data_IF_585377432160
#
_entry.id   IF_585377432160
#
_cell.length_a   1.000
_cell.length_b   1.000
_cell.length_c   1.000
_cell.angle_alpha   90.00
_cell.angle_beta   90.00
_cell.angle_gamma   90.00
#
_symmetry.space_group_name_H-M   'P 1'
#
loop_
_entity.id
_entity.type
_entity.pdbx_description
1 polymer ?
#
# COMPACT_ATOMS: atom_id res chain seq x y z
N UNK A 1 13.44 1.22 -3.07
CA UNK A 1 12.93 2.64 -3.30
C UNK A 1 13.63 3.69 -2.09
N UNK A 2 13.28 2.99 -0.47
CA UNK A 2 13.57 3.61 0.93
C UNK A 2 15.49 3.30 0.55
N UNK A 3 16.01 2.32 -0.04
CA UNK A 3 17.42 2.41 0.41
C UNK A 3 18.26 3.64 -0.39
N UNK A 4 17.54 3.89 -1.53
CA UNK A 4 18.00 4.72 -2.85
C UNK A 4 17.45 6.23 -1.81
N UNK A 5 16.13 6.32 -1.33
CA UNK A 5 16.10 7.52 -0.98
C UNK A 5 16.62 8.03 0.30
N UNK A 6 16.91 7.28 0.95
CA UNK A 6 17.82 7.24 2.24
C UNK A 6 19.42 8.01 2.05
N UNK A 7 19.62 7.15 1.20
CA UNK A 7 21.06 7.38 0.78
C UNK A 7 21.10 8.95 -0.21
N UNK A 8 20.23 9.39 -1.09
CA UNK A 8 20.19 10.36 -1.30
C UNK A 8 20.06 11.80 -1.06
N UNK A 9 19.11 11.62 0.38
CA UNK A 9 19.01 12.44 1.70
C UNK A 9 20.19 12.59 2.33
N UNK A 10 21.08 11.20 2.52
CA UNK A 10 22.64 11.54 3.32
C UNK A 10 23.39 12.43 2.59
N UNK A 11 23.60 11.89 0.70
CA UNK A 11 23.81 12.42 -0.08
C UNK A 11 23.49 14.54 -0.12
N UNK A 12 22.60 14.85 -0.55
CA UNK A 12 22.07 16.20 -0.01
C UNK A 12 22.70 16.97 1.23
N UNK A 13 22.77 16.16 2.65
CA UNK A 13 23.85 16.84 3.40
C UNK A 13 24.68 17.17 3.30
N UNK A 14 25.34 17.14 2.30
CA UNK A 14 26.94 17.40 1.69
C UNK A 14 26.67 18.53 0.92
N UNK A 15 25.70 18.96 0.52
CA UNK A 15 25.43 20.11 -0.76
C UNK A 15 26.30 21.42 -0.14
N UNK A 16 26.28 21.76 0.80
CA UNK A 16 27.13 23.15 1.92
C UNK A 16 27.99 22.82 2.83
N UNK A 17 28.71 22.10 2.50
CA UNK A 17 29.61 21.84 3.56
C UNK A 17 30.76 22.64 3.54
N UNK A 18 31.43 23.62 2.46
CA UNK A 18 31.54 24.58 2.45
C UNK A 18 31.79 25.50 1.00
N UNK A 19 32.24 26.24 0.78
CA UNK A 19 32.02 27.34 -0.57
C UNK A 19 32.97 26.67 -1.74
N UNK A 20 33.95 25.83 -1.73
CA UNK A 20 34.43 24.88 -2.51
C UNK A 20 34.28 23.38 -2.65
N UNK A 21 34.09 22.85 -0.99
CA UNK A 21 33.48 20.96 -1.42
C UNK A 21 32.94 20.88 -0.99
N UNK A 22 31.69 21.73 -1.36
CA UNK A 22 30.16 21.05 -1.09
C UNK A 22 29.82 20.65 -2.58
N UNK A 23 29.11 19.46 -2.52
CA UNK A 23 28.65 18.78 -3.95
C UNK A 23 27.53 19.87 -4.84
N UNK A 24 26.97 20.65 -3.86
CA UNK A 24 26.32 21.75 -4.75
C UNK A 24 24.99 20.81 -4.84
N UNK A 25 24.74 19.91 -4.94
CA UNK A 25 23.22 18.92 -4.74
C UNK A 25 22.57 18.65 -3.56
N UNK A 26 21.56 20.08 -3.17
CA UNK A 26 20.85 19.58 -2.85
C UNK A 26 19.78 19.35 -2.93
N UNK A 27 18.84 19.34 -1.81
CA UNK A 27 17.57 18.16 -1.55
C UNK A 27 16.38 18.37 -3.49
N UNK A 28 16.12 19.82 -3.83
CA UNK A 28 15.73 20.10 -4.64
C UNK A 28 16.26 19.84 -6.19
N UNK A 29 18.03 19.68 -6.11
CA UNK A 29 18.65 19.39 -7.59
C UNK A 29 18.55 18.38 -7.80
N UNK A 30 18.45 17.59 -6.40
CA UNK A 30 18.53 16.04 -6.60
C UNK A 30 17.22 15.53 -6.93
N UNK A 31 16.25 15.70 -6.21
CA UNK A 31 14.41 15.89 -6.82
C UNK A 31 14.26 15.74 -8.73
N UNK A 32 15.31 16.75 -9.06
CA UNK A 32 14.88 17.70 -10.52
C UNK A 32 15.65 16.09 -11.24
N UNK A 33 16.96 16.00 -10.47
CA UNK A 33 17.72 15.16 -11.37
C UNK A 33 17.09 13.71 -11.39
N UNK A 34 16.93 13.11 -10.32
CA UNK A 34 16.64 11.98 -10.19
C UNK A 34 14.69 11.20 -10.55
N UNK A 35 13.55 12.30 -10.58
CA UNK A 35 12.55 12.29 -11.14
C UNK A 35 12.23 11.82 -12.65
N UNK A 36 12.79 11.71 -13.48
CA UNK A 36 12.49 11.78 -14.96
C UNK A 36 13.08 9.89 -14.64
N UNK A 37 13.61 9.43 -14.12
CA UNK A 37 14.33 7.74 -13.95
C UNK A 37 13.66 7.15 -12.87
N UNK A 38 12.70 7.36 -12.01
CA UNK A 38 12.16 6.75 -10.73
C UNK A 38 10.03 7.18 -11.21
N UNK A 39 10.11 8.06 -12.17
CA UNK A 39 8.32 8.54 -12.29
C UNK A 39 8.30 8.73 -13.84
N UNK A 40 7.83 7.73 -14.51
CA UNK A 40 7.13 7.61 -15.88
C UNK A 40 5.83 8.43 -16.09
N UNK A 41 6.14 9.24 -17.02
CA UNK A 41 4.91 9.93 -17.56
C UNK A 41 4.16 8.78 -18.89
N UNK A 42 3.29 8.60 -18.48
CA UNK A 42 2.08 7.62 -20.00
C UNK A 42 2.18 8.59 -20.86
N UNK A 43 2.52 9.31 -21.18
CA UNK A 43 2.43 10.50 -22.91
C UNK A 43 4.05 10.43 -22.77
N UNK A 44 4.27 10.28 -24.24
CA UNK A 44 5.49 10.54 -24.53
C UNK A 44 6.41 11.75 -24.62
N UNK A 45 5.65 12.72 -23.99
CA UNK A 45 6.22 14.01 -23.68
C UNK A 45 5.42 14.84 -22.43
N UNK A 46 5.53 14.67 -21.19
CA UNK A 46 5.02 14.90 -19.59
C UNK A 46 4.62 16.26 -20.29
N UNK A 47 3.37 16.84 -20.08
CA UNK A 47 3.44 18.90 -19.30
C UNK A 47 4.28 19.50 -18.67
N UNK A 48 4.67 20.38 -18.58
CA UNK A 48 5.14 20.82 -17.86
C UNK A 48 5.16 20.94 -16.37
N UNK A 49 3.38 21.31 -16.19
CA UNK A 49 3.12 20.93 -15.22
C UNK A 49 2.94 19.56 -14.77
N UNK A 50 2.83 18.61 -14.96
CA UNK A 50 2.74 17.19 -14.50
C UNK A 50 4.35 16.74 -14.12
N UNK A 51 5.22 17.66 -14.64
CA UNK A 51 6.90 17.59 -14.48
C UNK A 51 7.12 18.17 -12.91
N UNK A 52 6.85 19.36 -12.86
CA UNK A 52 6.73 19.94 -11.65
C UNK A 52 5.79 19.31 -10.61
N UNK A 53 4.88 18.65 -11.15
CA UNK A 53 4.37 17.85 -9.92
C UNK A 53 5.26 16.97 -9.63
N UNK A 54 5.35 16.09 -10.33
CA UNK A 54 6.33 15.10 -10.24
C UNK A 54 7.69 15.01 -9.42
N UNK A 55 8.05 15.98 -9.96
CA UNK A 55 9.21 16.51 -8.83
C UNK A 55 8.92 16.87 -7.72
N UNK A 56 8.08 17.70 -7.20
CA UNK A 56 7.43 18.39 -5.67
C UNK A 56 7.21 16.97 -5.16
N UNK A 57 6.60 15.71 -5.71
CA UNK A 57 6.16 14.42 -5.30
C UNK A 57 7.60 13.68 -4.50
N UNK A 58 8.85 13.89 -5.69
CA UNK A 58 9.81 13.13 -5.08
C UNK A 58 10.90 13.55 -4.51
N UNK A 59 10.85 15.01 -3.99
CA UNK A 59 11.29 16.16 -3.13
C UNK A 59 10.60 15.64 -1.40
N UNK A 60 9.37 15.77 -1.72
CA UNK A 60 8.65 15.50 -0.46
C UNK A 60 8.92 14.21 0.30
N UNK A 61 9.07 13.08 -0.87
CA UNK A 61 9.12 11.65 -0.55
C UNK A 61 10.77 11.50 -0.06
N UNK A 62 11.57 12.24 -0.74
CA UNK A 62 13.06 12.23 -0.43
C UNK A 62 13.19 13.28 1.37
N UNK A 63 12.56 14.07 1.48
CA UNK A 63 12.64 15.48 2.82
C UNK A 63 11.95 14.41 3.82
N UNK A 64 10.95 13.93 3.47
CA UNK A 64 9.75 13.13 4.39
C UNK A 64 9.82 11.66 4.78
N UNK A 65 10.82 10.88 4.21
CA UNK A 65 11.10 9.72 4.36
C UNK A 65 10.57 8.86 5.51
N UNK A 66 11.36 9.60 6.44
CA UNK A 66 10.96 8.67 7.93
C UNK A 66 10.12 8.68 8.71
N UNK A 67 9.37 9.62 8.13
CA UNK A 67 7.57 9.54 8.04
C UNK A 67 6.77 8.76 7.70
N UNK A 68 6.73 8.96 6.09
CA UNK A 68 6.48 8.34 4.36
C UNK A 68 6.44 6.80 5.05
N UNK A 69 8.05 6.54 4.91
CA UNK A 69 7.86 4.74 5.34
C UNK A 69 7.40 3.81 6.69
N UNK A 70 7.16 4.67 7.18
CA UNK A 70 6.48 3.91 8.64
C UNK A 70 4.82 3.96 8.40
N UNK A 71 4.76 2.65 8.86
CA UNK A 71 2.94 2.70 9.02
C UNK A 71 2.70 3.27 10.34
N UNK A 72 1.29 4.05 9.97
CA UNK A 72 0.56 4.62 10.88
C UNK A 72 -0.06 3.55 11.97
N UNK A 73 0.00 4.07 13.41
CA UNK A 73 -0.26 2.82 14.64
C UNK A 73 -1.66 2.35 14.26
N UNK A 74 -2.51 2.96 13.33
CA UNK A 74 -3.71 2.61 13.81
C UNK A 74 -4.23 2.08 12.38
N UNK A 75 -3.25 1.85 11.76
CA UNK A 75 -3.25 0.42 10.58
C UNK A 75 -2.57 -1.02 11.27
N UNK A 76 -1.23 -0.58 11.93
CA UNK A 76 -0.93 -1.49 12.56
C UNK A 76 -1.99 -2.29 13.59
N UNK A 77 -2.47 -1.73 14.48
CA UNK A 77 -3.36 -2.35 15.17
C UNK A 77 -4.23 -3.40 14.48
N UNK A 78 -5.11 -2.66 13.09
CA UNK A 78 -5.75 -3.10 12.36
C UNK A 78 -5.40 -4.92 12.31
N UNK A 79 -4.33 -4.87 11.67
CA UNK A 79 -3.49 -5.81 10.99
C UNK A 79 -3.14 -6.82 12.35
N UNK A 80 -2.75 -6.70 13.36
CA UNK A 80 -2.57 -6.90 15.16
C UNK A 80 -3.85 -7.96 15.13
N UNK A 81 -4.86 -7.40 14.67
CA UNK A 81 -6.27 -7.81 14.89
C UNK A 81 -6.71 -8.85 14.10
N UNK A 82 -6.16 -9.17 12.61
CA UNK A 82 -6.04 -10.15 11.72
C UNK A 82 -5.84 -11.64 12.04
N UNK A 83 -5.25 -11.88 13.05
CA UNK A 83 -4.67 -12.90 13.88
C UNK A 83 -6.02 -13.59 14.44
N UNK A 84 -6.32 -12.50 15.26
CA UNK A 84 -8.09 -13.04 16.03
C UNK A 84 -9.22 -13.07 15.13
N UNK A 85 -9.00 -12.14 13.64
CA UNK A 85 -10.23 -12.42 12.68
C UNK A 85 -10.06 -13.29 12.25
N UNK A 86 -8.68 -13.81 11.83
CA UNK A 86 -8.55 -14.98 10.87
C UNK A 86 -9.07 -16.30 12.21
N UNK A 87 -8.23 -16.31 13.54
CA UNK A 87 -8.87 -17.62 14.01
C UNK A 87 -10.31 -17.45 14.17
N UNK A 88 -11.31 -16.02 14.36
CA UNK A 88 -12.90 -15.94 14.16
C UNK A 88 -13.21 -16.40 13.10
N UNK A 89 -12.86 -16.58 12.04
CA UNK A 89 -13.92 -16.28 10.12
C UNK A 89 -12.87 -18.05 9.96
N UNK A 90 -12.42 -18.99 10.38
CA UNK A 90 -12.60 -20.07 10.52
C UNK A 90 -13.49 -20.86 11.61
N UNK A 91 -14.23 -20.48 12.42
CA UNK A 91 -15.03 -20.50 13.53
C UNK A 91 -16.44 -20.47 12.56
N UNK A 92 -16.58 -19.13 11.88
CA UNK A 92 -17.67 -18.81 11.33
C UNK A 92 -17.85 -19.67 9.60
N UNK A 93 -16.90 -19.68 9.38
CA UNK A 93 -17.19 -20.86 8.22
C UNK A 93 -17.33 -22.52 8.30
N UNK A 94 -17.11 -22.69 9.57
CA UNK A 94 -17.60 -23.90 10.09
C UNK A 94 -19.25 -24.14 10.93
N UNK A 95 -19.57 -22.88 11.63
CA UNK A 95 -20.95 -23.00 12.15
C UNK A 95 -22.00 -22.58 11.09
N UNK A 96 -21.62 -21.87 9.74
CA UNK A 96 -22.53 -21.78 8.54
C UNK A 96 -22.73 -23.01 7.61
N UNK A 97 -21.85 -24.09 7.51
CA UNK A 97 -21.98 -25.33 6.76
C UNK A 97 -22.98 -25.97 7.26
N UNK A 98 -23.99 -25.95 8.36
CA UNK A 98 -24.99 -26.90 8.38
C UNK A 98 -26.42 -25.51 8.06
N UNK A 99 -25.74 -25.44 7.03
CA UNK A 99 -27.60 -25.44 6.10
C UNK A 99 -28.75 -25.38 6.65
N UNK A 100 -30.16 -24.91 7.10
CA UNK A 100 -31.19 -25.80 7.23
C UNK A 100 -31.94 -26.30 5.87
N UNK A 101 -31.13 -26.52 4.82
CA UNK A 101 -31.76 -26.72 3.74
C UNK A 101 -31.41 -28.64 3.58
N UNK A 102 -30.20 -28.95 3.97
CA UNK A 102 -31.10 -30.37 4.47
C UNK A 102 -32.20 -31.30 4.97
N UNK A 103 -32.61 -30.33 5.88
CA UNK A 103 -34.23 -30.68 6.51
C UNK A 103 -35.47 -30.50 5.68
N UNK A 104 -35.30 -29.39 4.92
CA UNK A 104 -36.78 -29.39 4.20
C UNK A 104 -36.74 -30.47 2.69
N UNK A 105 -35.54 -30.90 2.30
CA UNK A 105 -35.53 -31.74 1.59
C UNK A 105 -35.67 -33.75 1.93
N UNK A 106 -35.88 -33.92 3.37
CA UNK A 106 -36.33 -34.79 4.12
C UNK A 106 -37.73 -34.56 4.22
N UNK A 107 -38.25 -33.02 4.64
CA UNK A 107 -39.51 -33.25 5.07
C UNK A 107 -40.51 -33.17 3.24
N UNK A 108 -40.48 -32.84 2.39
CA UNK A 108 -41.00 -32.94 1.16
C UNK A 108 -40.48 -34.50 0.22
N UNK A 109 -39.52 -34.78 0.54
CA UNK A 109 -39.69 -36.66 0.71
C UNK A 109 -40.52 -37.41 1.14
N UNK A 110 -40.52 -37.16 2.12
CA UNK A 110 -41.85 -37.67 3.57
C UNK A 110 -42.70 -37.46 3.15
N UNK A 111 -43.46 -36.45 2.70
CA UNK A 111 -44.70 -36.03 2.41
C UNK A 111 -45.15 -36.54 0.78
N UNK A 112 -44.43 -36.88 0.25
CA UNK A 112 -45.01 -37.37 -1.09
C UNK A 112 -44.94 -38.87 -1.72
N UNK A 113 -44.58 -39.62 -0.39
CA UNK A 113 -44.65 -40.95 -0.61
C UNK A 113 -45.87 -41.63 -0.21
N UNK A 114 -46.71 -40.42 0.27
CA UNK A 114 -48.20 -40.98 1.19
C UNK A 114 -49.50 -40.76 0.27
N UNK A 115 -49.02 -41.40 -1.09
CA UNK A 115 -51.14 -40.98 -1.91
C UNK A 115 -50.59 -42.51 -2.87
N UNK A 116 -51.33 -43.90 -1.71
CA UNK A 116 -51.28 -45.21 -2.69
C UNK A 116 -52.88 -44.39 -3.44
N UNK A 117 -52.47 -45.41 -4.33
CA UNK A 117 -54.06 -46.40 -5.33
C UNK A 117 -52.99 -47.45 -5.27
#
# INVERSE_FOLDING_TARGET
MEVLFVFLKWVASFSHVDEETGSKMDLQNLATVITPNILYARSKDPTRDESFLAIRAVHELLEYQDELFQMPPEVQLIMQDQELLSSNMNEITSKDSKSPHSSLSHYWFYSNERQPY
#
